data_IF_088532939085
#
_entry.id   IF_088532939085
#
_cell.length_a   1.000
_cell.length_b   1.000
_cell.length_c   1.000
_cell.angle_alpha   90.00
_cell.angle_beta   90.00
_cell.angle_gamma   90.00
#
_symmetry.space_group_name_H-M   'P 1'
#
loop_
_entity.id
_entity.type
_entity.pdbx_description
1 polymer ?
#
# COMPACT_ATOMS: atom_id res chain seq x y z
N UNK A 1 2.54 -29.88 21.36
CA UNK A 1 1.67 -30.45 19.79
C UNK A 1 2.69 -29.66 18.92
N UNK A 2 2.95 -30.14 17.74
CA UNK A 2 3.39 -29.20 16.96
C UNK A 2 3.06 -28.23 16.17
N UNK A 3 2.74 -26.96 15.70
CA UNK A 3 1.73 -26.33 15.27
C UNK A 3 2.83 -26.48 13.67
N UNK A 4 1.68 -26.76 12.64
CA UNK A 4 2.45 -26.62 11.51
C UNK A 4 1.84 -25.54 10.92
N UNK A 5 2.75 -24.75 10.83
CA UNK A 5 2.74 -23.88 9.67
C UNK A 5 2.70 -24.29 8.34
N UNK A 6 1.10 -24.30 8.43
CA UNK A 6 0.88 -24.59 6.87
C UNK A 6 0.97 -23.68 5.67
N UNK A 7 2.17 -23.78 5.08
CA UNK A 7 2.10 -23.21 3.66
C UNK A 7 0.85 -23.36 2.85
N UNK A 8 -0.33 -22.32 2.75
CA UNK A 8 -0.81 -22.49 1.68
C UNK A 8 -0.61 -22.03 0.60
N UNK A 9 -0.42 -22.99 -0.46
CA UNK A 9 -0.22 -22.70 -2.11
C UNK A 9 -0.85 -21.32 -2.24
N UNK A 10 -0.59 -20.44 -3.33
CA UNK A 10 -0.56 -19.98 -4.04
C UNK A 10 -1.60 -20.35 -4.82
N UNK A 11 -3.13 -20.02 -4.88
CA UNK A 11 -4.23 -20.42 -6.31
C UNK A 11 -3.48 -19.94 -7.39
N UNK A 12 -3.41 -20.67 -8.69
CA UNK A 12 -3.24 -20.09 -9.95
C UNK A 12 -3.89 -19.07 -10.25
N UNK A 13 -3.93 -18.09 -11.38
CA UNK A 13 -4.39 -16.76 -11.88
C UNK A 13 -6.21 -17.32 -12.11
N UNK A 14 -6.62 -16.10 -11.86
CA UNK A 14 -8.20 -16.33 -12.28
C UNK A 14 -8.27 -17.02 -13.84
N UNK A 15 -9.31 -17.86 -14.30
CA UNK A 15 -9.77 -18.65 -15.55
C UNK A 15 -10.48 -17.11 -16.08
N UNK A 16 -10.50 -15.97 -15.62
CA UNK A 16 -11.28 -15.01 -16.33
C UNK A 16 -10.49 -14.00 -17.42
N UNK A 17 -11.23 -14.47 -18.64
CA UNK A 17 -10.00 -13.63 -19.57
C UNK A 17 -9.22 -12.97 -19.58
N UNK A 18 -7.92 -13.29 -19.78
CA UNK A 18 -6.36 -12.31 -19.67
C UNK A 18 -6.32 -10.97 -19.60
N UNK A 19 -7.39 -10.26 -18.54
CA UNK A 19 -6.67 -9.09 -17.31
C UNK A 19 -5.41 -9.60 -16.56
N UNK A 20 -4.82 -9.38 -17.37
CA UNK A 20 -3.45 -9.40 -16.05
C UNK A 20 -3.26 -8.30 -14.97
N UNK A 21 -4.48 -8.20 -14.43
CA UNK A 21 -4.67 -6.94 -13.30
C UNK A 21 -3.35 -6.88 -12.06
N UNK A 22 -2.77 -6.32 -12.01
CA UNK A 22 -2.07 -5.86 -10.43
C UNK A 22 -2.72 -5.10 -9.57
N UNK A 23 -2.48 -5.50 -8.39
CA UNK A 23 -3.07 -4.60 -7.28
C UNK A 23 -1.84 -4.93 -6.46
N UNK A 24 -0.58 -4.04 -6.48
CA UNK A 24 0.44 -4.13 -5.68
C UNK A 24 0.82 -2.77 -4.60
N UNK A 25 1.22 -3.49 -3.54
CA UNK A 25 1.68 -2.64 -2.35
C UNK A 25 2.71 -2.37 -2.25
N UNK A 26 3.58 -1.33 -1.87
CA UNK A 26 4.96 -1.30 -1.66
C UNK A 26 5.62 0.22 -1.05
N UNK A 27 6.79 0.64 -1.43
CA UNK A 27 7.33 2.57 -1.68
C UNK A 27 7.18 2.57 -2.98
N UNK A 28 7.25 3.96 -3.23
CA UNK A 28 7.39 4.66 -4.47
C UNK A 28 8.65 5.03 -5.30
N UNK A 29 9.56 4.84 -5.50
CA UNK A 29 10.63 5.58 -6.79
C UNK A 29 10.49 5.72 -7.39
N UNK A 30 12.36 6.25 -8.06
CA UNK A 30 12.26 6.79 -9.71
C UNK A 30 13.91 6.23 -9.70
N UNK A 31 13.78 6.30 -11.36
CA UNK A 31 14.98 5.65 -11.99
C UNK A 31 15.09 6.31 -13.18
N UNK A 32 16.32 6.57 -13.54
CA UNK A 32 16.82 7.83 -14.80
C UNK A 32 17.01 6.47 -15.89
N UNK A 33 17.10 5.45 -15.87
CA UNK A 33 17.31 4.49 -16.83
C UNK A 33 18.35 4.45 -17.93
N UNK A 34 19.45 5.90 -17.55
CA UNK A 34 20.56 6.17 -18.57
C UNK A 34 21.41 7.21 -17.53
N UNK A 35 22.43 7.39 -18.13
CA UNK A 35 23.54 8.46 -18.19
C UNK A 35 22.93 9.53 -18.31
N UNK A 36 22.59 9.63 -19.56
CA UNK A 36 22.17 10.79 -20.46
C UNK A 36 20.33 11.53 -19.93
N UNK A 37 19.91 10.60 -19.02
CA UNK A 37 18.58 10.99 -18.34
C UNK A 37 19.10 11.54 -17.04
N UNK A 38 19.69 11.03 -16.51
CA UNK A 38 20.14 11.62 -15.28
C UNK A 38 21.04 13.03 -15.47
N UNK A 39 22.27 12.91 -16.37
CA UNK A 39 22.53 14.46 -16.16
C UNK A 39 21.56 15.25 -17.13
N UNK A 40 20.58 15.22 -17.90
CA UNK A 40 19.35 16.07 -18.20
C UNK A 40 18.76 16.80 -16.74
N UNK A 41 18.43 15.96 -15.70
CA UNK A 41 17.79 16.19 -14.45
C UNK A 41 19.06 17.06 -13.24
N UNK A 42 20.60 16.74 -13.39
CA UNK A 42 21.68 17.76 -13.36
C UNK A 42 21.47 18.70 -13.50
N UNK A 43 21.25 19.19 -14.78
CA UNK A 43 21.25 20.41 -15.98
C UNK A 43 20.10 21.32 -15.35
N UNK A 44 19.09 20.55 -15.30
CA UNK A 44 17.95 21.39 -15.33
C UNK A 44 17.00 21.95 -13.84
N UNK A 45 17.22 20.70 -12.71
CA UNK A 45 16.98 21.19 -11.64
C UNK A 45 17.53 22.43 -11.16
N UNK A 46 17.06 23.12 -10.25
CA UNK A 46 17.33 24.61 -9.70
C UNK A 46 18.56 24.59 -8.85
N UNK A 47 19.57 25.01 -8.41
CA UNK A 47 20.65 24.61 -7.38
C UNK A 47 19.37 24.85 -5.76
N UNK A 48 20.41 24.15 -4.45
CA UNK A 48 19.49 23.75 -3.57
C UNK A 48 20.05 24.92 -2.66
N UNK A 49 19.46 25.87 -2.21
CA UNK A 49 19.78 26.75 -1.03
C UNK A 49 20.30 25.90 0.83
N UNK A 50 20.93 26.18 0.87
CA UNK A 50 21.29 24.90 1.93
C UNK A 50 21.27 26.11 3.32
N UNK A 51 21.57 27.62 3.26
CA UNK A 51 21.00 28.89 3.42
C UNK A 51 21.35 30.18 3.11
N UNK A 52 20.63 31.10 3.84
CA UNK A 52 20.90 32.10 3.32
C UNK A 52 22.37 32.91 2.21
N UNK A 53 22.05 32.51 0.58
CA UNK A 53 23.49 32.59 -0.53
C UNK A 53 24.50 31.96 -0.08
N UNK A 54 23.96 30.32 0.37
CA UNK A 54 25.12 29.19 0.19
C UNK A 54 24.04 28.06 -0.65
N UNK A 55 24.36 28.29 -1.74
CA UNK A 55 23.75 26.93 -2.78
C UNK A 55 24.40 26.11 -2.84
N UNK A 56 23.99 24.68 -3.27
CA UNK A 56 24.89 23.94 -3.90
C UNK A 56 24.23 23.12 -5.12
N UNK A 57 25.27 22.25 -6.01
CA UNK A 57 24.32 22.01 -6.88
C UNK A 57 23.47 21.17 -6.72
N UNK A 58 22.33 20.77 -7.80
CA UNK A 58 21.16 20.21 -7.60
C UNK A 58 21.53 18.91 -7.84
N UNK A 59 21.10 17.90 -6.35
CA UNK A 59 20.83 16.61 -6.32
C UNK A 59 19.92 15.74 -7.11
N UNK A 60 19.70 15.26 -8.48
CA UNK A 60 18.69 14.61 -8.86
C UNK A 60 18.41 12.86 -7.79
N UNK A 61 19.39 13.09 -7.13
CA UNK A 61 19.39 11.37 -6.27
C UNK A 61 18.54 12.01 -4.89
N UNK A 62 18.74 13.07 -4.56
CA UNK A 62 17.57 13.64 -3.42
C UNK A 62 15.84 13.79 -3.76
N UNK A 63 15.60 12.62 -2.86
CA UNK A 63 13.80 12.67 -3.37
C UNK A 63 13.13 14.24 -3.12
N UNK A 64 13.86 15.02 -2.07
CA UNK A 64 13.08 16.08 -1.84
C UNK A 64 13.18 16.93 -2.81
N UNK A 65 14.65 17.58 -3.66
CA UNK A 65 14.74 18.51 -4.55
C UNK A 65 14.09 17.48 -5.23
N UNK A 66 13.85 16.40 -5.71
CA UNK A 66 13.40 15.90 -7.17
C UNK A 66 11.97 16.08 -7.09
N UNK A 67 11.09 15.80 -5.82
CA UNK A 67 9.76 16.18 -5.64
C UNK A 67 9.43 17.78 -6.04
N UNK A 68 9.92 18.53 -5.26
CA UNK A 68 10.01 20.33 -5.46
C UNK A 68 10.12 20.47 -6.58
N UNK A 69 11.33 19.69 -7.25
CA UNK A 69 11.67 19.80 -9.05
C UNK A 69 9.81 19.72 -9.66
N UNK A 70 9.70 18.17 -9.38
CA UNK A 70 8.42 18.03 -10.15
C UNK A 70 7.27 18.59 -9.89
N UNK A 71 6.94 19.16 -8.70
CA UNK A 71 5.76 20.19 -8.21
C UNK A 71 5.82 21.31 -9.26
N UNK A 72 6.95 21.67 -9.55
CA UNK A 72 6.94 22.93 -10.04
C UNK A 72 7.04 22.56 -11.83
N UNK A 73 6.78 21.47 -12.43
CA UNK A 73 7.30 21.49 -13.53
C UNK A 73 6.76 19.39 -13.78
N UNK A 74 5.93 19.39 -13.88
CA UNK A 74 4.98 17.90 -13.91
C UNK A 74 5.15 17.02 -15.11
N UNK A 75 5.87 17.52 -16.23
CA UNK A 75 6.15 17.35 -17.71
C UNK A 75 6.99 16.30 -17.37
N UNK A 76 7.96 16.61 -16.33
CA UNK A 76 9.48 15.93 -16.49
C UNK A 76 8.81 14.69 -15.87
N UNK A 77 8.09 14.54 -15.14
CA UNK A 77 7.95 13.18 -14.24
C UNK A 77 7.87 12.07 -15.29
N UNK A 78 6.98 11.99 -16.48
CA UNK A 78 7.29 12.01 -17.74
C UNK A 78 8.44 10.66 -18.05
N UNK A 79 9.19 11.80 -17.91
CA UNK A 79 10.88 11.27 -17.84
C UNK A 79 11.38 10.50 -17.05
N UNK A 80 11.08 10.24 -15.69
CA UNK A 80 11.29 9.18 -15.08
C UNK A 80 10.62 7.50 -15.56
N UNK A 81 11.29 6.96 -14.58
CA UNK A 81 10.94 5.92 -14.69
C UNK A 81 10.77 5.22 -13.24
N UNK A 82 9.13 5.37 -12.75
CA UNK A 82 8.72 5.34 -11.61
C UNK A 82 8.78 4.02 -11.29
N UNK A 83 9.51 3.70 -10.08
CA UNK A 83 9.29 2.11 -9.94
C UNK A 83 8.61 2.20 -7.98
N UNK A 84 7.29 0.69 -8.81
CA UNK A 84 7.11 0.61 -6.65
C UNK A 84 8.28 -0.52 -6.41
N UNK A 85 8.48 -0.34 -4.98
CA UNK A 85 9.48 -1.31 -4.59
C UNK A 85 8.91 -1.85 -3.10
N UNK A 86 9.65 -3.36 -3.27
CA UNK A 86 8.54 -4.08 -2.22
C UNK A 86 10.19 -4.18 -1.20
N UNK A 87 9.97 -3.32 -0.07
CA UNK A 87 11.34 -3.08 0.44
C UNK A 87 12.40 -1.87 -0.32
N UNK A 88 13.71 -2.98 -0.13
CA UNK A 88 14.41 -1.92 -1.27
C UNK A 88 14.37 -2.60 -2.75
N UNK A 89 13.58 -3.36 -2.99
CA UNK A 89 13.69 -3.98 -4.52
C UNK A 89 13.05 -3.67 -5.29
N UNK A 90 12.94 -3.05 -6.63
CA UNK A 90 12.02 -2.28 -7.29
C UNK A 90 11.51 -4.15 -8.06
N UNK A 91 10.22 -4.29 -8.22
CA UNK A 91 9.55 -5.34 -8.77
C UNK A 91 8.65 -4.76 -9.28
N UNK A 92 7.96 -3.32 -9.82
CA UNK A 92 7.32 -2.96 -11.49
C UNK A 92 8.38 -1.53 -11.54
N UNK A 93 7.89 -1.42 -12.75
CA UNK A 93 7.90 -0.01 -13.37
C UNK A 93 6.67 0.77 -13.63
N UNK A 94 6.06 1.90 -12.75
CA UNK A 94 4.63 2.27 -13.68
C UNK A 94 4.81 3.27 -14.78
N UNK A 95 3.53 3.01 -15.20
CA UNK A 95 3.98 3.91 -16.64
C UNK A 95 2.59 4.70 -16.95
N UNK A 96 1.83 5.41 -15.92
CA UNK A 96 0.65 6.01 -16.07
C UNK A 96 0.85 6.75 -17.80
N UNK A 97 -0.49 6.25 -18.82
CA UNK A 97 -0.51 6.40 -19.90
C UNK A 97 -2.34 6.39 -20.49
N UNK A 98 -2.84 7.10 -21.54
CA UNK A 98 -4.01 7.52 -21.90
C UNK A 98 -4.35 8.79 -21.28
N UNK A 99 -5.64 9.30 -21.34
CA UNK A 99 -6.22 10.48 -20.94
C UNK A 99 -5.97 11.06 -19.80
N UNK A 100 -5.76 10.08 -18.46
CA UNK A 100 -5.20 10.43 -17.20
C UNK A 100 -4.24 10.27 -17.04
N UNK A 101 -2.80 10.23 -17.80
CA UNK A 101 -1.49 10.18 -17.37
C UNK A 101 -0.71 11.22 -16.61
N UNK A 102 -1.56 12.55 -16.63
CA UNK A 102 -0.74 13.80 -16.07
C UNK A 102 -1.47 13.66 -14.45
N UNK A 103 -2.55 13.25 -14.43
CA UNK A 103 -3.07 13.54 -13.26
C UNK A 103 -2.60 12.25 -12.00
N UNK A 104 -2.31 10.79 -12.97
CA UNK A 104 -1.58 9.88 -12.25
C UNK A 104 -0.44 9.83 -11.96
N UNK A 105 0.53 10.98 -13.07
CA UNK A 105 1.69 11.53 -12.92
C UNK A 105 1.86 12.47 -11.62
N UNK A 106 0.76 13.19 -11.37
CA UNK A 106 0.71 14.15 -10.09
C UNK A 106 0.12 13.25 -8.89
N UNK A 107 -0.64 12.46 -8.77
CA UNK A 107 -0.71 11.50 -7.94
C UNK A 107 0.45 10.88 -7.58
N UNK A 108 1.36 10.15 -8.49
CA UNK A 108 2.52 9.66 -7.98
C UNK A 108 4.08 10.60 -7.21
N UNK A 109 3.59 12.12 -7.77
CA UNK A 109 4.60 13.23 -7.45
C UNK A 109 4.04 13.33 -5.69
N UNK A 110 2.62 13.51 -5.49
CA UNK A 110 2.36 13.92 -4.00
C UNK A 110 2.52 12.52 -3.16
N UNK A 111 2.24 11.35 -3.77
CA UNK A 111 2.94 9.92 -2.73
C UNK A 111 4.16 9.81 -2.43
N UNK A 112 5.01 10.11 -3.53
CA UNK A 112 6.14 10.22 -3.35
C UNK A 112 6.99 11.88 -2.16
N UNK A 113 6.15 12.35 -2.62
CA UNK A 113 6.10 13.66 -1.41
C UNK A 113 6.00 13.06 0.18
N UNK A 114 4.70 12.44 0.14
CA UNK A 114 4.66 12.49 1.46
C UNK A 114 5.38 11.03 1.83
N UNK A 115 6.15 10.25 0.89
CA UNK A 115 6.81 9.72 1.56
C UNK A 115 8.55 9.80 2.32
N UNK A 116 8.51 11.19 1.85
CA UNK A 116 9.84 11.93 2.14
C UNK A 116 10.05 12.67 3.53
N UNK A 117 8.20 12.59 3.94
CA UNK A 117 8.31 13.62 5.16
C UNK A 117 8.74 12.63 6.84
N UNK A 118 9.19 13.24 6.82
CA UNK A 118 9.54 12.52 8.45
C UNK A 118 8.27 11.63 8.93
N UNK A 119 9.02 10.28 9.75
CA UNK A 119 7.91 9.52 10.49
C UNK A 119 6.77 10.12 11.12
N UNK A 120 7.51 11.28 11.49
CA UNK A 120 6.34 11.76 13.13
C UNK A 120 5.17 12.96 12.09
N UNK A 121 5.48 13.26 10.88
CA UNK A 121 4.52 14.09 10.05
C UNK A 121 3.32 13.26 9.74
N UNK A 122 1.96 14.35 10.24
CA UNK A 122 0.79 13.69 9.88
C UNK A 122 0.82 13.14 8.36
N UNK A 123 1.34 13.95 7.67
CA UNK A 123 1.28 13.54 6.35
C UNK A 123 2.57 12.78 5.74
N UNK A 124 3.18 11.92 6.64
CA UNK A 124 3.91 10.70 5.79
C UNK A 124 3.17 9.62 5.62
N UNK A 125 3.84 9.32 4.58
CA UNK A 125 3.36 8.40 3.56
C UNK A 125 3.90 6.85 3.68
N UNK A 126 3.85 5.90 4.65
CA UNK A 126 4.52 4.53 4.89
C UNK A 126 4.79 3.96 3.46
N UNK A 127 3.57 3.48 2.88
CA UNK A 127 3.19 3.10 2.01
C UNK A 127 2.06 3.15 0.63
N UNK A 128 2.54 2.85 -0.29
CA UNK A 128 1.12 3.05 -1.46
C UNK A 128 0.82 1.59 -2.16
N UNK A 129 -0.75 1.94 -2.66
CA UNK A 129 -0.88 0.66 -3.00
C UNK A 129 -1.50 1.65 -4.57
N UNK A 130 -0.95 0.72 -5.85
CA UNK A 130 -1.24 0.58 -7.18
C UNK A 130 -1.55 -0.04 -7.92
N UNK A 131 -2.87 0.25 -8.00
CA UNK A 131 -3.68 -0.44 -9.10
C UNK A 131 -3.16 -0.18 -10.79
N UNK A 132 -2.84 -1.57 -11.33
CA UNK A 132 -2.22 -1.49 -12.93
C UNK A 132 -2.77 -2.31 -13.66
N UNK A 133 -2.49 -2.54 -15.23
CA UNK A 133 -2.81 -3.36 -16.03
C UNK A 133 -1.37 -4.32 -16.34
N UNK A 134 -0.72 -5.11 -16.38
CA UNK A 134 0.85 -5.74 -16.49
C UNK A 134 0.36 -5.82 -18.31
N UNK A 135 1.61 -4.51 -18.64
CA UNK A 135 1.56 -4.67 -19.95
C UNK A 135 2.02 -5.26 -21.10
N UNK A 136 2.76 -6.47 -20.86
CA UNK A 136 4.13 -7.52 -21.18
C UNK A 136 5.03 -6.86 -21.54
N UNK A 137 5.34 -5.58 -20.88
CA UNK A 137 6.42 -4.45 -21.84
C UNK A 137 7.44 -5.33 -19.85
N UNK A 138 8.81 -4.60 -20.45
CA UNK A 138 9.84 -4.56 -19.67
C UNK A 138 10.26 -3.68 -19.63
N UNK A 139 11.00 -2.76 -18.66
CA UNK A 139 12.26 -1.89 -18.72
C UNK A 139 13.32 -2.01 -17.96
N UNK A 140 14.70 -1.99 -18.67
CA UNK A 140 15.79 -2.16 -17.46
C UNK A 140 16.23 -0.78 -16.92
N UNK A 141 16.25 -0.42 -15.50
CA UNK A 141 16.81 0.33 -14.69
C UNK A 141 18.20 0.58 -14.81
N UNK A 142 18.77 1.79 -14.42
CA UNK A 142 20.17 2.31 -14.44
C UNK A 142 21.10 1.06 -13.45
N UNK A 143 20.73 0.19 -12.47
CA UNK A 143 21.21 -1.02 -12.18
C UNK A 143 21.87 -2.06 -12.51
N UNK A 144 20.74 -1.94 -14.16
CA UNK A 144 20.91 -3.17 -15.02
C UNK A 144 19.89 -3.92 -14.85
N UNK A 145 19.10 -4.02 -13.80
CA UNK A 145 17.88 -4.88 -13.60
C UNK A 145 16.40 -4.65 -14.42
N UNK A 146 16.18 -5.70 -15.26
CA UNK A 146 14.91 -5.90 -16.06
C UNK A 146 13.43 -5.93 -15.34
N UNK A 147 12.44 -5.18 -15.21
CA UNK A 147 11.37 -5.03 -14.32
C UNK A 147 9.99 -4.84 -15.44
N UNK A 148 9.07 -5.68 -15.40
CA UNK A 148 7.72 -5.82 -15.63
C UNK A 148 6.99 -4.47 -15.69
N UNK A 149 6.42 -3.59 -16.41
CA UNK A 149 5.80 -2.41 -16.60
C UNK A 149 4.25 -2.60 -16.47
N UNK A 150 3.36 -1.91 -15.16
CA UNK A 150 2.73 -1.79 -14.53
C UNK A 150 1.95 -0.45 -15.41
N UNK A 151 0.68 -0.28 -15.52
CA UNK A 151 -0.28 0.96 -16.87
C UNK A 151 -1.35 1.08 -15.65
N UNK A 152 -1.08 2.39 -14.34
CA UNK A 152 -2.29 2.31 -14.07
C UNK A 152 -3.35 3.30 -14.58
N UNK A 153 -4.38 3.06 -14.96
CA UNK A 153 -5.74 3.51 -16.16
C UNK A 153 -5.87 4.46 -15.69
N UNK A 154 -6.23 4.89 -13.81
CA UNK A 154 -7.02 5.89 -13.58
C UNK A 154 -6.16 6.45 -11.96
N UNK A 155 -6.68 7.28 -11.67
CA UNK A 155 -5.92 8.00 -10.03
C UNK A 155 -6.62 7.07 -9.17
N UNK A 156 -8.01 6.03 -9.72
CA UNK A 156 -8.69 5.40 -8.50
C UNK A 156 -7.87 4.64 -8.14
N UNK A 157 -7.66 4.19 -6.78
CA UNK A 157 -6.96 2.97 -6.19
C UNK A 157 -5.25 3.60 -5.72
N UNK A 158 -4.56 4.44 -6.18
CA UNK A 158 -3.98 5.27 -5.56
C UNK A 158 -3.98 5.52 -4.43
N UNK A 159 -3.63 5.02 -3.72
CA UNK A 159 -3.55 5.69 -1.67
C UNK A 159 -2.34 5.33 -1.47
N UNK A 160 -2.22 6.61 -0.68
CA UNK A 160 -0.86 6.80 0.43
C UNK A 160 -1.30 6.39 1.80
N UNK A 161 -0.68 5.56 2.47
CA UNK A 161 -1.07 4.97 3.59
C UNK A 161 -0.40 5.93 5.06
N UNK A 162 -0.80 6.85 5.76
CA UNK A 162 -0.89 7.78 6.51
C UNK A 162 -1.00 7.15 8.01
N UNK A 163 0.04 6.36 8.54
CA UNK A 163 -0.24 5.52 9.72
C UNK A 163 -0.71 6.97 10.65
N UNK A 164 0.04 8.23 10.76
CA UNK A 164 -0.02 8.73 12.23
C UNK A 164 -1.70 9.27 11.90
N UNK A 165 -2.21 9.56 10.90
CA UNK A 165 -3.57 9.93 10.75
C UNK A 165 -4.57 9.45 10.90
N UNK A 166 -4.46 7.70 10.63
CA UNK A 166 -5.08 6.65 11.48
C UNK A 166 -5.35 6.43 12.98
N UNK A 167 -3.98 6.12 13.59
CA UNK A 167 -3.85 6.42 14.67
C UNK A 167 -4.77 7.26 15.43
N UNK A 168 -4.72 8.25 14.44
CA UNK A 168 -5.85 9.66 15.51
C UNK A 168 -7.14 9.43 14.95
N UNK A 169 -7.24 9.08 14.08
CA UNK A 169 -8.65 9.00 13.78
C UNK A 169 -9.42 7.70 14.98
N UNK A 170 -8.19 6.47 14.63
CA UNK A 170 -8.86 5.63 15.65
C UNK A 170 -9.35 5.81 17.15
N UNK A 171 -7.81 6.65 17.66
CA UNK A 171 -7.46 7.27 19.14
C UNK A 171 -9.61 7.99 19.39
N UNK A 172 -9.72 9.15 18.31
CA UNK A 172 -10.64 9.67 18.61
C UNK A 172 -12.08 8.84 18.53
N UNK A 173 -11.91 7.69 17.62
CA UNK A 173 -13.48 7.35 17.92
C UNK A 173 -13.41 6.32 19.08
N UNK A 174 -12.18 5.73 19.52
CA UNK A 174 -12.38 5.07 21.01
C UNK A 174 -12.54 6.28 22.18
N UNK A 175 -11.83 7.30 22.06
CA UNK A 175 -12.44 8.11 23.36
C UNK A 175 -13.72 8.93 23.26
N UNK A 176 -14.17 9.42 22.37
CA UNK A 176 -15.95 8.97 21.87
C UNK A 176 -16.69 8.04 22.38
N UNK A 177 -16.47 6.73 22.63
CA UNK A 177 -17.05 5.56 22.44
C UNK A 177 -17.03 5.31 24.23
N UNK A 178 -15.49 5.22 24.50
CA UNK A 178 -14.96 4.35 25.60
C UNK A 178 -14.20 5.26 26.54
N UNK A 179 -14.32 6.41 26.55
CA UNK A 179 -13.99 7.33 27.45
C UNK A 179 -12.44 7.61 27.81
N UNK A 180 -11.90 6.39 28.57
CA UNK A 180 -10.56 6.57 28.73
C UNK A 180 -9.71 5.93 27.31
N UNK A 181 -9.08 6.66 26.73
CA UNK A 181 -8.06 5.45 25.61
C UNK A 181 -6.45 5.85 25.71
N UNK A 182 -5.98 4.93 26.09
CA UNK A 182 -4.26 5.15 25.78
C UNK A 182 -3.71 5.30 24.54
N UNK A 183 -3.79 6.38 24.32
CA UNK A 183 -3.32 6.81 23.04
C UNK A 183 -1.63 6.38 22.85
N UNK A 184 -0.54 5.85 23.56
CA UNK A 184 0.31 5.66 23.12
C UNK A 184 0.15 4.01 23.12
N UNK A 185 -0.33 2.79 23.69
CA UNK A 185 -0.69 1.74 23.77
C UNK A 185 -1.23 1.64 22.26
N UNK A 186 -2.55 2.46 21.93
CA UNK A 186 -2.98 2.43 20.85
C UNK A 186 -2.47 2.70 19.13
N UNK A 187 -1.10 3.56 19.43
CA UNK A 187 -0.54 3.87 18.48
C UNK A 187 0.21 2.70 18.45
N UNK A 188 0.84 1.79 19.49
CA UNK A 188 1.60 0.41 19.33
C UNK A 188 1.41 -0.69 18.89
N UNK A 189 0.35 -0.61 19.05
CA UNK A 189 -0.81 -1.99 18.90
C UNK A 189 -1.33 -1.54 17.38
N UNK A 190 -1.48 -0.59 16.75
CA UNK A 190 -2.24 -0.07 15.56
C UNK A 190 -0.72 -0.25 14.36
N UNK A 191 0.29 0.36 15.06
CA UNK A 191 1.43 0.04 14.07
C UNK A 191 2.03 -0.88 14.23
N UNK A 192 1.75 -2.10 14.95
CA UNK A 192 2.74 -3.31 15.34
C UNK A 192 1.56 -4.48 14.06
N UNK A 193 -0.22 -3.94 14.36
CA UNK A 193 -1.15 -4.64 13.22
C UNK A 193 -0.30 -3.96 11.94
N UNK A 194 -0.36 -2.74 11.56
CA UNK A 194 0.08 -2.11 10.12
C UNK A 194 1.30 -2.91 9.62
N UNK A 195 2.41 -3.04 10.62
CA UNK A 195 4.07 -4.12 10.14
C UNK A 195 3.50 -5.34 10.05
N UNK A 196 2.69 -6.34 11.02
CA UNK A 196 2.45 -7.11 10.69
C UNK A 196 2.19 -7.78 9.22
N UNK A 197 0.90 -6.62 8.85
CA UNK A 197 -0.33 -6.99 7.86
C UNK A 197 1.11 -6.90 6.89
N UNK A 198 1.95 -5.90 6.65
CA UNK A 198 2.83 -5.65 5.60
C UNK A 198 3.92 -6.43 5.97
N UNK A 199 4.97 -6.62 6.74
CA UNK A 199 5.93 -7.73 6.37
C UNK A 199 5.18 -9.70 6.23
N UNK A 200 3.88 -10.22 7.02
CA UNK A 200 3.72 -11.16 6.08
C UNK A 200 2.96 -11.59 5.64
N UNK A 201 2.51 -10.33 4.62
CA UNK A 201 1.73 -10.87 2.97
C UNK A 201 2.02 -9.97 2.04
N UNK A 202 3.70 -9.96 2.36
CA UNK A 202 3.98 -9.07 1.01
C UNK A 202 4.18 -9.93 -0.29
N UNK A 203 3.34 -9.52 -1.16
CA UNK A 203 3.59 -10.76 -2.62
C UNK A 203 3.64 -9.41 -3.67
N UNK A 204 3.42 -10.02 -5.03
CA UNK A 204 3.44 -9.42 -6.17
C UNK A 204 2.35 -8.45 -6.65
N UNK A 205 1.34 -9.26 -5.75
CA UNK A 205 -0.78 -8.63 -6.62
C UNK A 205 -1.00 -9.37 -7.55
N UNK A 206 -0.52 -10.03 -8.07
CA UNK A 206 -0.46 -10.47 -9.81
C UNK A 206 -1.49 -11.99 -9.48
N UNK A 207 -2.22 -12.39 -8.51
CA UNK A 207 -2.75 -13.63 -8.44
C UNK A 207 -4.38 -12.84 -8.09
N UNK A 208 -5.52 -13.22 -8.10
CA UNK A 208 -6.29 -13.26 -7.31
C UNK A 208 -6.34 -13.10 -5.87
N UNK A 209 -5.89 -14.27 -5.52
CA UNK A 209 -5.47 -13.82 -3.75
C UNK A 209 -5.07 -12.63 -3.42
N UNK A 210 -3.75 -12.58 -3.92
CA UNK A 210 -2.88 -11.65 -3.64
C UNK A 210 -3.43 -10.11 -4.03
N UNK A 211 -3.81 -9.91 -4.81
CA UNK A 211 -5.33 -8.53 -4.86
C UNK A 211 -6.03 -8.54 -4.18
N UNK A 212 -6.50 -9.85 -3.77
CA UNK A 212 -7.82 -9.71 -2.27
C UNK A 212 -7.00 -9.57 -1.43
N UNK A 213 -5.71 -9.94 -0.89
CA UNK A 213 -4.89 -9.93 -0.12
C UNK A 213 -4.52 -7.87 0.28
N UNK A 214 -3.89 -7.63 -0.93
CA UNK A 214 -3.57 -6.39 -0.37
C UNK A 214 -4.12 -5.44 -0.64
N UNK A 215 -5.42 -5.44 -1.44
CA UNK A 215 -6.28 -4.56 -1.49
C UNK A 215 -7.47 -4.85 0.10
N UNK A 216 -7.53 -5.35 0.65
CA UNK A 216 -7.35 -5.97 2.13
C UNK A 216 -6.66 -5.03 3.10
N UNK A 217 -5.65 -5.09 3.02
CA UNK A 217 -4.69 -4.15 3.89
C UNK A 217 -5.00 -2.92 3.83
N UNK A 218 -5.08 -2.29 2.22
CA UNK A 218 -5.81 -1.04 1.92
C UNK A 218 -7.04 -0.65 2.83
N UNK A 219 -7.97 -1.64 2.25
CA UNK A 219 -9.45 -1.58 2.85
C UNK A 219 -9.05 -1.76 4.62
N UNK A 220 -8.37 -2.06 5.66
CA UNK A 220 -8.45 -2.78 6.54
C UNK A 220 -7.56 -0.99 7.10
N UNK A 221 -6.73 -0.56 6.37
CA UNK A 221 -5.91 1.03 6.46
C UNK A 221 -7.41 1.90 6.44
N UNK A 222 -8.31 1.71 5.62
CA UNK A 222 -9.55 3.08 5.88
C UNK A 222 -10.50 2.04 6.52
N UNK A 223 -10.90 1.16 7.20
CA UNK A 223 -11.89 0.82 7.69
C UNK A 223 -10.99 0.61 9.46
N UNK A 224 -10.02 1.47 10.05
CA UNK A 224 -9.46 1.24 11.06
C UNK A 224 -10.60 1.49 12.11
N UNK A 225 -11.16 2.40 11.88
CA UNK A 225 -12.77 2.85 13.07
C UNK A 225 -13.33 1.08 13.82
N UNK A 226 -13.75 0.37 12.50
CA UNK A 226 -14.44 -0.61 12.52
C UNK A 226 -13.88 -1.61 14.02
N UNK A 227 -12.54 -1.63 13.73
CA UNK A 227 -11.01 -2.84 14.55
C UNK A 227 -10.81 -1.92 15.53
N UNK A 228 -11.22 -0.56 15.84
CA UNK A 228 -11.02 0.11 16.80
C UNK A 228 -11.16 -0.86 18.30
N UNK A 229 -12.28 -0.93 18.09
CA UNK A 229 -12.87 -1.51 19.17
C UNK A 229 -12.51 -2.71 20.01
N UNK A 230 -11.55 -3.34 19.04
CA UNK A 230 -11.05 -4.76 19.28
C UNK A 230 -9.30 -4.41 19.64
N UNK A 231 -8.53 -3.13 19.17
CA UNK A 231 -7.61 -2.52 19.99
C UNK A 231 -7.71 -1.40 20.83
N UNK A 232 -9.04 -1.22 21.55
CA UNK A 232 -9.58 -0.07 22.64
C UNK A 232 -9.41 -1.68 23.62
N UNK A 233 -9.69 -2.57 22.97
CA UNK A 233 -10.12 -3.73 24.23
C UNK A 233 -8.53 -4.61 24.29
N UNK A 234 -7.29 -4.12 24.07
CA UNK A 234 -5.99 -4.78 24.06
C UNK A 234 -5.87 -5.42 23.45
N UNK A 235 -6.69 -5.98 22.41
CA UNK A 235 -6.39 -6.98 21.61
C UNK A 235 -5.39 -6.92 20.15
N UNK A 236 -4.62 -7.71 20.06
CA UNK A 236 -3.65 -7.75 18.72
C UNK A 236 -3.86 -9.07 18.12
N UNK A 237 -3.66 -8.44 16.28
CA UNK A 237 -3.62 -9.31 15.51
C UNK A 237 -3.10 -10.96 15.54
N UNK A 238 -3.77 -12.51 15.48
CA UNK A 238 -3.30 -13.45 15.23
C UNK A 238 -3.00 -13.64 13.74
N UNK A 239 -3.86 -13.29 12.77
CA UNK A 239 -3.93 -14.01 11.95
C UNK A 239 -4.34 -13.85 10.75
N UNK A 240 -4.39 -13.52 9.66
CA UNK A 240 -4.97 -13.12 8.68
C UNK A 240 -5.19 -14.13 7.15
N UNK A 241 -6.32 -14.57 6.58
CA UNK A 241 -6.68 -15.50 6.23
C UNK A 241 -7.45 -15.10 4.96
N UNK A 242 -7.20 -15.30 4.04
CA UNK A 242 -8.05 -14.92 2.69
C UNK A 242 -8.33 -16.10 1.86
N UNK A 243 -9.71 -16.39 1.85
CA UNK A 243 -9.97 -17.88 1.08
C UNK A 243 -11.57 -17.30 -0.41
N UNK A 244 -11.56 -18.40 -1.14
CA UNK A 244 -12.49 -17.85 -2.21
C UNK A 244 -13.73 -17.93 -1.70
N UNK A 245 -14.12 -16.82 -1.66
CA UNK A 245 -15.74 -16.75 -1.09
C UNK A 245 -16.95 -17.57 -1.97
N UNK A 246 -17.41 -18.84 -1.07
CA UNK A 246 -18.81 -19.50 -1.76
C UNK A 246 -19.62 -18.74 -2.37
N UNK A 247 -19.99 -17.42 -2.17
CA UNK A 247 -20.97 -16.03 -2.45
C UNK A 247 -20.78 -14.89 -3.36
N UNK A 248 -21.00 -14.85 -4.72
CA UNK A 248 -20.30 -14.45 -5.55
C UNK A 248 -21.39 -13.83 -6.32
N UNK A 249 -21.30 -12.98 -6.99
CA UNK A 249 -22.19 -12.72 -8.37
C UNK A 249 -21.54 -13.87 -9.35
N UNK A 250 -22.19 -14.14 -10.62
CA UNK A 250 -21.92 -14.78 -12.08
C UNK A 250 -21.01 -14.09 -11.97
N UNK A 251 -19.63 -14.31 -12.79
CA UNK A 251 -18.38 -13.36 -12.89
C UNK A 251 -17.88 -12.74 -12.21
N UNK A 252 -18.10 -13.06 -10.69
CA UNK A 252 -17.19 -11.95 -10.11
C UNK A 252 -15.97 -12.90 -9.21
N UNK A 253 -14.99 -12.43 -8.94
CA UNK A 253 -13.74 -12.87 -8.76
C UNK A 253 -13.79 -12.52 -6.94
N UNK A 254 -15.03 -13.46 -6.20
CA UNK A 254 -14.44 -12.52 -4.63
C UNK A 254 -13.90 -13.47 -3.66
N UNK A 255 -13.05 -12.94 -2.77
CA UNK A 255 -12.52 -13.51 -1.68
C UNK A 255 -12.96 -13.16 -0.01
N UNK A 256 -12.99 -14.00 1.01
CA UNK A 256 -13.61 -13.66 2.03
C UNK A 256 -12.15 -13.51 3.04
N UNK A 257 -11.77 -12.39 3.46
CA UNK A 257 -10.81 -12.13 4.16
C UNK A 257 -11.34 -11.92 5.47
N UNK A 258 -10.19 -12.94 6.82
CA UNK A 258 -10.52 -12.83 8.21
C UNK A 258 -9.92 -12.67 8.54
N UNK A 259 -9.64 -11.46 9.58
CA UNK A 259 -8.49 -10.55 10.56
C UNK A 259 -9.27 -11.70 11.58
N UNK A 260 -8.36 -12.39 12.18
CA UNK A 260 -8.62 -12.70 13.50
C UNK A 260 -7.63 -12.16 14.57
N UNK A 261 -8.15 -11.49 15.90
CA UNK A 261 -7.65 -10.71 17.07
C UNK A 261 -7.61 -11.74 18.44
N UNK A 262 -6.46 -11.76 19.06
CA UNK A 262 -6.42 -12.29 20.21
C UNK A 262 -5.91 -11.76 21.03
N UNK A 263 -6.12 -11.62 22.49
CA UNK A 263 -5.44 -10.93 23.93
C UNK A 263 -4.57 -11.71 24.16
N UNK A 264 -3.06 -10.83 23.98
CA UNK A 264 -2.25 -11.05 24.63
C UNK A 264 -1.82 -11.12 25.93
N UNK A 265 -2.47 -10.26 26.72
CA UNK A 265 -2.60 -10.58 28.41
C UNK A 265 -3.42 -11.56 29.24
N UNK A 266 -4.60 -12.08 28.24
CA UNK A 266 -5.79 -12.82 28.62
C UNK A 266 -5.97 -14.19 27.84
N UNK A 267 -4.93 -15.12 27.90
CA UNK A 267 -5.01 -16.64 26.49
C UNK A 267 -6.35 -17.03 26.79
N UNK A 268 -7.47 -16.78 27.90
CA UNK A 268 -8.99 -17.48 28.28
C UNK A 268 -9.86 -16.65 27.49
N UNK A 269 -9.18 -15.27 27.19
CA UNK A 269 -10.20 -14.28 26.39
C UNK A 269 -10.85 -15.10 25.19
N UNK A 270 -11.68 -15.12 24.56
CA UNK A 270 -12.07 -15.68 23.03
C UNK A 270 -11.73 -14.79 22.08
N UNK A 271 -10.70 -15.00 20.94
CA UNK A 271 -10.53 -14.28 20.01
C UNK A 271 -11.83 -13.59 19.51
N UNK A 272 -11.35 -12.87 18.60
CA UNK A 272 -12.37 -11.92 17.89
C UNK A 272 -12.22 -11.80 16.56
N UNK A 273 -13.11 -12.19 15.46
CA UNK A 273 -12.76 -12.77 14.18
C UNK A 273 -13.60 -11.63 13.63
N UNK A 274 -13.01 -10.43 12.38
CA UNK A 274 -13.88 -10.10 11.39
C UNK A 274 -13.63 -10.05 9.99
N UNK A 275 -14.71 -10.39 9.20
CA UNK A 275 -14.80 -11.50 8.11
C UNK A 275 -15.31 -9.95 7.05
N UNK A 276 -14.61 -9.79 5.72
CA UNK A 276 -15.55 -9.15 4.77
C UNK A 276 -15.35 -9.70 3.73
N UNK A 277 -15.50 -9.77 2.23
CA UNK A 277 -15.90 -10.10 0.93
C UNK A 277 -15.22 -8.94 0.26
N UNK A 278 -14.20 -9.19 -0.36
CA UNK A 278 -13.55 -8.03 -1.52
C UNK A 278 -14.00 -9.16 -3.28
N UNK A 279 -14.41 -8.40 -4.51
CA UNK A 279 -14.17 -8.57 -5.19
C UNK A 279 -13.05 -7.97 -6.12
N UNK A 280 -12.48 -8.81 -6.33
CA UNK A 280 -10.97 -8.64 -7.38
C UNK A 280 -11.32 -8.90 -8.82
N UNK A 281 -12.41 -8.97 -8.96
CA UNK A 281 -12.37 -8.98 -10.76
C UNK A 281 -12.73 -8.14 -12.00
N UNK A 282 -12.44 -6.60 -11.12
CA UNK A 282 -12.19 -5.43 -11.97
C UNK A 282 -10.60 -5.30 -11.44
N UNK A 283 -9.87 -3.94 -12.04
CA UNK A 283 -8.58 -3.45 -11.77
C UNK A 283 -8.90 -2.27 -10.19
N UNK A 284 -9.39 -1.84 -9.82
CA UNK A 284 -9.86 -1.55 -8.20
C UNK A 284 -10.77 -2.04 -7.30
N UNK A 285 -10.21 -3.42 -6.72
CA UNK A 285 -11.53 -4.06 -6.06
C UNK A 285 -12.20 -3.36 -5.04
N UNK A 286 -13.22 -4.12 -4.79
CA UNK A 286 -14.43 -3.46 -3.90
C UNK A 286 -15.19 -4.56 -3.20
N UNK A 287 -15.06 -4.06 -1.75
CA UNK A 287 -15.42 -4.85 -0.40
C UNK A 287 -16.87 -4.64 -0.67
N UNK A 288 -17.61 -5.98 -0.73
CA UNK A 288 -19.09 -6.27 -0.68
C UNK A 288 -19.23 -6.89 0.64
N UNK A 289 -20.60 -6.12 0.92
CA UNK A 289 -21.51 -5.34 2.20
C UNK A 289 -20.58 -4.99 3.38
N UNK A 290 -21.34 -5.56 4.15
CA UNK A 290 -21.06 -5.09 6.09
C UNK A 290 -19.52 -6.12 6.59
N UNK A 291 -19.01 -5.29 7.14
CA UNK A 291 -17.87 -6.63 7.99
C UNK A 291 -18.41 -6.97 8.93
N UNK A 292 -18.73 -8.44 9.23
CA UNK A 292 -19.27 -9.68 10.20
C UNK A 292 -17.97 -9.42 10.73
N UNK A 293 -18.63 -9.66 12.29
CA UNK A 293 -17.81 -9.98 13.50
C UNK A 293 -18.32 -11.09 14.22
N UNK A 294 -17.53 -11.52 14.71
CA UNK A 294 -17.91 -12.90 15.78
C UNK A 294 -17.02 -13.29 17.05
N UNK A 295 -17.20 -14.21 17.56
CA UNK A 295 -15.83 -14.38 19.12
C UNK A 295 -15.64 -15.92 18.68
N UNK A 296 -14.41 -16.52 18.64
CA UNK A 296 -14.15 -17.61 18.51
C UNK A 296 -13.21 -18.14 19.68
N UNK A 297 -13.96 -19.54 20.43
CA UNK A 297 -13.32 -19.96 21.39
C UNK A 297 -11.22 -20.18 20.75
N UNK A 298 -10.41 -20.55 21.77
CA UNK A 298 -9.05 -20.76 21.66
C UNK A 298 -8.93 -21.83 20.82
#
# INVERSE_FOLDING_TARGET
MTSSNAVTPSQAPSELASSQLVYALGTLGYDFGSEARRDTFKQLMPPFEISEGVSVPANPYDARQMVDYLASDISEARSLIWTLNIELTPVYAIEPKGPFAREAYLALQELLAGQIQPEHDDDYIERVSIPGVLTGRTVKLFSGQVVPIIEPQSTRGLYGWKVNSLVNAAFETVQAAEGEADRDAMSRTLGSFLNRVYYDLRNLGTTSQDRALNFSVTNAFQAASTFSQAVAQGMELDSITVEKSPFCRMDSDCWDVKLKFFDPENSRRAKKIFRFTIDVSDLIPVTLGEVKSWSSPY
#
